data_IF_910813187373
#
_entry.id   IF_910813187373
#
_cell.length_a   1.000
_cell.length_b   1.000
_cell.length_c   1.000
_cell.angle_alpha   90.00
_cell.angle_beta   90.00
_cell.angle_gamma   90.00
#
_symmetry.space_group_name_H-M   'P 1'
#
loop_
_entity.id
_entity.type
_entity.pdbx_description
1 polymer ?
#
# COMPACT_ATOMS: atom_id res chain seq x y z
N UNK A 1 -23.21 -2.33 -21.30
CA UNK A 1 -22.95 -1.67 -22.16
C UNK A 1 -21.46 -0.81 -22.01
N UNK A 2 -20.51 -1.44 -23.65
CA UNK A 2 -19.40 -0.67 -23.44
C UNK A 2 -19.61 0.14 -23.41
N UNK A 3 -18.91 1.55 -22.72
CA UNK A 3 -18.98 2.89 -22.81
C UNK A 3 -18.26 3.32 -24.50
N UNK A 4 -18.98 4.40 -25.19
CA UNK A 4 -18.05 4.22 -26.30
C UNK A 4 -16.64 5.35 -25.55
N UNK A 5 -16.75 5.89 -24.82
CA UNK A 5 -15.75 6.52 -23.71
C UNK A 5 -14.28 6.02 -23.44
N UNK A 6 -13.45 6.50 -24.03
CA UNK A 6 -12.16 5.49 -23.11
C UNK A 6 -12.51 5.90 -21.58
N UNK A 7 -11.34 4.62 -21.01
CA UNK A 7 -11.38 5.07 -20.04
C UNK A 7 -10.87 5.92 -19.32
N UNK A 8 -9.80 6.76 -19.70
CA UNK A 8 -9.31 7.84 -19.48
C UNK A 8 -10.17 8.71 -18.99
N UNK A 9 -11.28 9.16 -20.18
CA UNK A 9 -11.99 10.58 -20.05
C UNK A 9 -12.95 9.86 -18.96
N UNK A 10 -13.27 9.02 -18.12
CA UNK A 10 -13.97 8.81 -17.36
C UNK A 10 -13.36 8.63 -15.77
N UNK A 11 -12.04 8.73 -15.66
CA UNK A 11 -11.06 9.37 -14.56
C UNK A 11 -10.91 10.97 -14.69
N UNK A 12 -10.57 11.04 -15.91
CA UNK A 12 -10.78 12.84 -15.30
C UNK A 12 -11.94 13.33 -15.56
N UNK A 13 -11.52 14.69 -14.99
CA UNK A 13 -12.88 15.78 -14.81
C UNK A 13 -12.99 16.09 -16.21
N UNK A 14 -14.49 16.11 -16.42
CA UNK A 14 -14.86 16.19 -17.77
C UNK A 14 -14.36 17.93 -18.20
N UNK A 15 -13.97 18.11 -19.25
CA UNK A 15 -13.13 19.44 -20.34
C UNK A 15 -12.03 20.06 -19.59
N UNK A 16 -11.38 19.10 -18.67
CA UNK A 16 -9.82 19.67 -17.80
C UNK A 16 -8.76 19.14 -18.47
N UNK A 17 -9.03 18.11 -19.34
CA UNK A 17 -7.52 17.79 -20.12
C UNK A 17 -7.43 19.06 -21.39
N UNK A 18 -5.97 19.43 -20.70
CA UNK A 18 -5.14 20.30 -21.64
C UNK A 18 -3.98 19.16 -22.37
N UNK A 19 -4.22 19.08 -23.71
CA UNK A 19 -3.34 18.01 -23.90
C UNK A 19 -1.69 19.01 -24.40
N UNK A 20 -0.82 18.08 -24.47
CA UNK A 20 0.57 18.31 -25.45
C UNK A 20 0.98 16.88 -26.36
N UNK A 21 2.01 16.80 -26.59
CA UNK A 21 2.81 16.14 -27.48
C UNK A 21 2.26 15.88 -28.71
N UNK A 22 1.15 16.33 -29.64
CA UNK A 22 0.34 16.11 -30.51
C UNK A 22 1.03 16.54 -31.87
N UNK A 23 2.30 16.78 -31.48
CA UNK A 23 3.41 17.01 -32.62
C UNK A 23 4.03 15.67 -32.77
N UNK A 24 4.10 14.76 -31.99
CA UNK A 24 4.54 13.76 -31.76
C UNK A 24 3.51 12.37 -32.82
N UNK A 25 4.25 12.49 -34.38
CA UNK A 25 3.86 11.71 -35.43
C UNK A 25 4.20 10.37 -35.43
N UNK A 26 3.06 9.24 -35.28
CA UNK A 26 3.60 7.67 -36.00
C UNK A 26 3.97 8.37 -37.21
N UNK A 27 5.27 6.92 -37.58
CA UNK A 27 6.05 6.88 -38.47
C UNK A 27 6.15 5.06 -38.73
N UNK A 28 6.22 4.90 -39.76
CA UNK A 28 6.39 3.84 -40.04
C UNK A 28 7.92 3.04 -40.74
N UNK A 29 8.69 2.76 -39.13
CA UNK A 29 10.00 2.68 -39.19
C UNK A 29 10.17 1.03 -40.03
N UNK A 30 9.14 0.22 -40.10
CA UNK A 30 9.57 -1.09 -40.66
C UNK A 30 9.46 -1.39 -41.95
N UNK A 31 8.91 0.01 -42.54
CA UNK A 31 8.09 -0.30 -43.65
C UNK A 31 6.75 -1.64 -43.91
N UNK A 32 6.08 -1.62 -42.89
CA UNK A 32 5.18 -2.65 -42.55
C UNK A 32 4.13 -2.71 -43.89
N UNK A 33 3.48 -3.68 -44.57
CA UNK A 33 2.71 -3.36 -45.36
C UNK A 33 1.79 -2.78 -45.37
N UNK A 34 1.03 -1.77 -45.79
CA UNK A 34 -0.47 -1.75 -45.10
C UNK A 34 -0.88 -1.27 -43.76
N UNK A 35 0.61 -0.42 -43.32
CA UNK A 35 0.31 -0.14 -41.85
C UNK A 35 0.23 1.63 -41.77
N UNK A 36 0.16 2.60 -42.97
CA UNK A 36 0.25 3.70 -42.84
C UNK A 36 -1.14 3.68 -43.24
N UNK A 37 -2.11 2.99 -43.97
CA UNK A 37 -3.52 2.96 -44.67
C UNK A 37 -4.15 2.35 -42.94
N UNK A 38 -3.65 1.35 -42.45
CA UNK A 38 -3.97 1.05 -40.52
C UNK A 38 -4.15 2.07 -40.18
N UNK A 39 -3.24 3.34 -39.79
CA UNK A 39 -3.30 4.13 -39.07
C UNK A 39 -4.33 5.13 -39.48
N UNK A 40 -4.52 5.40 -40.95
CA UNK A 40 -5.46 6.87 -41.56
C UNK A 40 -7.13 5.98 -40.89
N UNK A 41 -7.18 4.61 -41.42
CA UNK A 41 -8.34 4.20 -40.80
C UNK A 41 -8.78 4.19 -39.59
N UNK A 42 -7.58 3.87 -38.43
CA UNK A 42 -8.04 4.00 -37.21
C UNK A 42 -8.26 5.29 -36.93
N UNK A 43 -7.73 6.44 -37.23
CA UNK A 43 -7.95 8.08 -37.07
C UNK A 43 -9.30 8.47 -37.68
N UNK A 44 -9.65 7.42 -38.62
CA UNK A 44 -11.05 8.36 -39.10
C UNK A 44 -12.25 7.45 -38.32
N UNK A 45 -11.92 6.27 -38.17
CA UNK A 45 -12.78 5.48 -36.92
C UNK A 45 -13.14 5.69 -35.60
N UNK A 46 -12.21 6.65 -34.97
CA UNK A 46 -11.64 6.91 -33.64
C UNK A 46 -11.60 8.58 -33.28
N UNK A 47 -11.49 9.30 -34.76
CA UNK A 47 -11.43 10.67 -34.26
C UNK A 47 -9.96 10.74 -33.53
N UNK A 48 -9.29 9.90 -32.75
CA UNK A 48 -7.89 10.07 -32.37
C UNK A 48 -7.20 9.88 -32.96
N UNK A 49 -5.82 10.71 -33.16
CA UNK A 49 -3.93 10.66 -33.82
C UNK A 49 -3.66 9.92 -33.26
N UNK A 50 -3.50 9.34 -32.11
CA UNK A 50 -2.96 7.79 -31.50
C UNK A 50 -3.55 7.74 -30.64
N UNK A 51 -3.10 6.38 -30.11
CA UNK A 51 -3.42 5.72 -29.58
C UNK A 51 -3.05 5.98 -27.94
N UNK A 52 -2.28 6.73 -27.83
CA UNK A 52 -2.34 7.18 -26.49
C UNK A 52 -2.42 8.93 -26.45
N UNK A 53 -2.93 9.54 -25.34
CA UNK A 53 -3.58 10.72 -25.08
C UNK A 53 -2.58 11.11 -24.14
N UNK A 54 -2.02 12.53 -23.55
CA UNK A 54 -1.23 13.11 -23.19
C UNK A 54 -1.81 14.61 -22.88
N UNK A 55 -1.27 15.01 -21.54
CA UNK A 55 -1.70 16.13 -21.09
C UNK A 55 -1.64 16.46 -19.87
N UNK A 56 -1.79 17.97 -19.34
CA UNK A 56 -2.52 18.15 -17.95
C UNK A 56 -4.17 17.85 -17.59
N UNK A 57 -4.27 17.57 -16.47
CA UNK A 57 -5.52 17.15 -15.72
C UNK A 57 -6.10 17.46 -14.90
N UNK A 58 -7.30 17.69 -14.64
CA UNK A 58 -7.68 17.40 -12.91
C UNK A 58 -8.47 15.95 -12.94
N UNK A 59 -8.41 15.58 -11.65
CA UNK A 59 -9.37 14.21 -11.45
C UNK A 59 -9.68 14.53 -9.89
N UNK A 60 -10.96 14.84 -9.83
CA UNK A 60 -11.87 15.58 -8.60
C UNK A 60 -11.16 16.84 -8.47
N UNK A 61 -10.76 17.37 -8.98
CA UNK A 61 -10.54 18.49 -8.70
C UNK A 61 -8.49 18.69 -8.70
N UNK A 62 -7.97 17.61 -8.49
CA UNK A 62 -6.71 16.97 -8.15
C UNK A 62 -5.92 17.33 -9.38
N UNK A 63 -4.84 18.08 -9.63
CA UNK A 63 -3.92 18.39 -10.67
C UNK A 63 -3.01 17.18 -10.77
N UNK A 64 -3.23 16.31 -12.11
CA UNK A 64 -2.22 15.49 -12.76
C UNK A 64 -1.67 15.60 -14.14
N UNK A 65 -0.25 15.16 -13.96
CA UNK A 65 -0.24 14.68 -16.03
C UNK A 65 -0.91 13.85 -16.08
N UNK A 66 -1.59 13.20 -17.23
CA UNK A 66 -2.42 12.13 -17.71
C UNK A 66 -1.98 11.61 -19.21
N UNK A 67 -1.44 10.32 -18.63
CA UNK A 67 -1.60 9.07 -20.20
C UNK A 67 -2.79 8.42 -20.03
N UNK A 68 -3.41 8.43 -21.49
CA UNK A 68 -4.71 8.06 -21.25
C UNK A 68 -4.44 7.10 -22.69
N UNK A 69 -4.85 5.51 -22.67
CA UNK A 69 -4.54 5.05 -23.95
C UNK A 69 -6.07 5.07 -24.56
N UNK A 70 -6.02 4.79 -25.93
CA UNK A 70 -7.66 4.58 -26.81
C UNK A 70 -7.43 2.76 -27.26
N UNK A 71 -8.28 2.15 -26.70
CA UNK A 71 -8.11 1.12 -27.20
C UNK A 71 -8.70 0.61 -28.67
N UNK A 72 -9.22 1.38 -29.22
CA UNK A 72 -10.35 1.56 -30.29
C UNK A 72 -9.25 2.00 -31.44
N UNK A 73 -7.99 2.49 -30.92
CA UNK A 73 -7.16 2.87 -31.89
C UNK A 73 -6.01 1.68 -32.20
N UNK A 74 -6.17 0.99 -33.05
CA UNK A 74 -5.43 0.13 -32.94
C UNK A 74 -4.78 -0.88 -31.83
N UNK A 75 -5.88 -1.48 -31.22
CA UNK A 75 -5.97 -1.76 -29.83
C UNK A 75 -5.19 -1.36 -28.65
N UNK A 76 -4.90 -0.26 -28.52
CA UNK A 76 -4.41 0.90 -27.31
C UNK A 76 -2.45 0.59 -27.59
N UNK A 77 -2.26 0.04 -29.18
CA UNK A 77 -1.04 -0.71 -29.06
C UNK A 77 0.05 0.57 -28.82
N UNK A 78 1.12 0.68 -28.37
CA UNK A 78 2.19 1.19 -28.24
C UNK A 78 3.52 1.37 -28.76
N UNK A 79 3.63 2.18 -29.98
CA UNK A 79 4.59 2.48 -30.74
C UNK A 79 5.47 3.53 -30.66
N UNK A 80 6.61 4.02 -31.26
CA UNK A 80 7.30 4.70 -30.78
C UNK A 80 7.14 6.02 -30.72
N UNK A 81 6.27 6.48 -31.30
CA UNK A 81 5.04 7.44 -30.56
C UNK A 81 4.82 7.80 -30.09
N UNK A 82 3.77 6.81 -29.39
CA UNK A 82 3.48 6.56 -27.97
C UNK A 82 4.37 6.73 -27.25
N UNK A 83 5.15 5.65 -27.50
CA UNK A 83 6.39 5.86 -25.96
C UNK A 83 7.18 6.89 -25.61
N UNK A 84 7.42 7.85 -26.95
CA UNK A 84 8.02 9.17 -26.64
C UNK A 84 7.03 10.15 -26.19
N UNK A 85 5.52 10.14 -26.24
CA UNK A 85 4.69 11.35 -25.71
C UNK A 85 4.47 10.50 -24.19
N UNK A 86 4.34 9.33 -24.03
CA UNK A 86 4.52 9.40 -22.63
C UNK A 86 6.00 9.37 -22.00
N UNK A 87 6.95 9.16 -22.50
CA UNK A 87 8.78 9.82 -21.94
C UNK A 87 8.57 10.87 -21.45
N UNK A 88 7.57 12.11 -22.81
CA UNK A 88 7.22 13.38 -22.61
C UNK A 88 6.37 13.83 -21.19
N UNK A 89 5.77 13.12 -20.90
CA UNK A 89 4.58 13.37 -19.76
C UNK A 89 5.52 13.11 -18.63
N UNK A 90 5.72 12.17 -18.70
CA UNK A 90 7.00 11.90 -17.18
C UNK A 90 7.74 13.15 -17.10
N UNK A 91 8.49 13.60 -18.05
CA UNK A 91 9.62 14.81 -18.13
C UNK A 91 8.32 15.92 -17.53
N UNK A 92 7.24 16.45 -17.88
CA UNK A 92 6.30 17.53 -17.68
C UNK A 92 5.90 16.73 -16.43
N UNK A 93 5.44 15.94 -15.88
CA UNK A 93 5.35 15.57 -14.46
C UNK A 93 6.12 15.84 -13.59
N UNK A 94 7.92 15.63 -14.02
CA UNK A 94 8.54 16.46 -12.84
C UNK A 94 8.67 17.55 -12.92
N UNK A 95 8.92 18.42 -13.86
CA UNK A 95 8.96 19.63 -14.51
C UNK A 95 8.14 20.62 -13.85
N UNK A 96 7.03 20.19 -13.68
CA UNK A 96 5.55 20.95 -12.75
C UNK A 96 5.37 20.09 -11.50
N UNK A 97 5.61 19.18 -10.86
CA UNK A 97 5.99 18.71 -9.83
C UNK A 97 4.50 18.31 -9.53
N UNK A 98 3.72 17.65 -10.92
CA UNK A 98 2.69 16.61 -10.47
C UNK A 98 2.61 15.64 -10.37
N UNK A 99 1.57 14.57 -9.94
CA UNK A 99 1.39 13.66 -9.76
C UNK A 99 1.10 13.07 -11.59
N UNK A 100 1.90 11.67 -11.89
CA UNK A 100 1.72 10.76 -12.68
C UNK A 100 0.41 9.82 -12.87
N UNK A 101 -0.35 10.24 -13.30
CA UNK A 101 -1.85 9.01 -13.67
C UNK A 101 -1.64 8.44 -14.68
N UNK A 102 -1.97 7.25 -15.39
CA UNK A 102 -1.37 6.71 -16.36
C UNK A 102 -2.81 5.34 -16.59
N UNK A 103 -3.62 5.77 -17.26
CA UNK A 103 -4.69 4.81 -17.46
C UNK A 103 -4.59 4.44 -18.80
N UNK A 104 -4.62 2.86 -18.51
CA UNK A 104 -4.40 2.04 -19.94
C UNK A 104 -5.95 1.30 -19.89
N UNK A 105 -5.66 1.19 -21.50
CA UNK A 105 -6.53 -0.09 -21.77
C UNK A 105 -5.60 -0.61 -23.33
N UNK A 106 -4.81 -1.39 -23.10
CA UNK A 106 -3.63 -1.35 -24.65
C UNK A 106 -3.48 -3.17 -24.45
N UNK A 107 -3.53 -3.73 -25.94
CA UNK A 107 -3.01 -5.17 -26.47
C UNK A 107 -1.43 -5.06 -25.77
N UNK A 108 -0.56 -4.15 -25.45
CA UNK A 108 0.91 -4.06 -25.62
C UNK A 108 1.60 -3.26 -26.59
N UNK A 109 2.68 -3.98 -26.93
CA UNK A 109 3.77 -3.22 -28.14
C UNK A 109 3.13 -3.37 -29.21
N UNK A 110 3.53 -2.32 -30.38
CA UNK A 110 2.77 -2.44 -31.57
C UNK A 110 3.71 -3.11 -32.55
N UNK A 111 3.26 -4.26 -33.05
CA UNK A 111 3.78 -4.92 -33.60
C UNK A 111 4.37 -4.50 -35.35
N UNK A 112 3.48 -3.70 -36.11
CA UNK A 112 4.04 -3.15 -36.97
C UNK A 112 4.95 -2.15 -37.25
N UNK A 113 5.49 -1.60 -35.95
CA UNK A 113 6.94 -1.02 -35.65
C UNK A 113 7.67 -1.27 -35.31
N UNK A 114 7.69 -2.99 -35.27
CA UNK A 114 9.05 -4.12 -35.13
C UNK A 114 9.97 -3.27 -33.75
N UNK A 115 11.11 -3.78 -33.46
CA UNK A 115 12.10 -3.56 -33.12
C UNK A 115 11.98 -1.98 -32.35
N UNK A 116 11.46 -0.67 -33.08
CA UNK A 116 11.04 0.43 -32.42
C UNK A 116 10.31 0.45 -31.29
N UNK A 117 9.12 0.00 -31.40
CA UNK A 117 7.89 0.05 -30.44
C UNK A 117 8.71 -1.27 -29.21
N UNK A 118 9.64 -2.22 -29.65
CA UNK A 118 9.82 -3.07 -28.16
C UNK A 118 10.91 -2.08 -27.55
N UNK A 119 11.87 -1.31 -28.42
CA UNK A 119 12.76 -0.13 -27.55
C UNK A 119 11.98 0.71 -26.66
N UNK A 120 10.74 1.20 -26.73
CA UNK A 120 10.15 2.18 -26.01
C UNK A 120 10.21 1.48 -24.88
N UNK A 121 9.88 0.67 -24.45
CA UNK A 121 9.79 -0.31 -22.91
C UNK A 121 10.44 0.04 -21.75
N UNK A 122 12.08 0.30 -22.60
CA UNK A 122 13.28 0.81 -22.13
C UNK A 122 13.14 1.91 -21.67
N UNK A 123 12.96 3.01 -22.91
CA UNK A 123 13.14 4.62 -22.31
C UNK A 123 11.58 4.62 -21.68
N UNK A 124 10.07 4.15 -22.12
CA UNK A 124 9.37 4.77 -20.62
C UNK A 124 10.04 3.85 -19.22
N UNK A 125 10.65 2.76 -19.18
CA UNK A 125 11.07 2.62 -17.58
C UNK A 125 11.95 3.43 -17.74
N UNK A 126 13.44 4.09 -18.22
CA UNK A 126 13.72 5.19 -17.77
C UNK A 126 13.23 6.34 -17.26
N UNK A 127 12.10 6.82 -17.84
CA UNK A 127 11.16 8.13 -17.55
C UNK A 127 10.83 7.57 -16.42
N UNK A 128 10.14 6.59 -15.80
CA UNK A 128 9.58 6.05 -14.57
C UNK A 128 10.94 6.16 -13.73
N UNK A 129 11.85 6.15 -13.79
CA UNK A 129 12.85 5.91 -12.81
C UNK A 129 13.17 7.01 -12.77
N UNK A 130 13.48 8.18 -13.53
CA UNK A 130 13.71 9.64 -13.29
C UNK A 130 12.06 9.95 -13.06
N UNK A 131 11.32 10.05 -12.94
CA UNK A 131 10.13 10.55 -12.10
C UNK A 131 10.08 10.08 -10.80
N UNK A 132 10.58 8.49 -10.40
CA UNK A 132 10.70 8.14 -8.98
C UNK A 132 11.76 8.96 -8.42
N UNK A 133 13.44 9.49 -8.77
CA UNK A 133 14.18 10.04 -8.21
C UNK A 133 14.10 11.91 -8.14
N UNK A 134 12.85 12.01 -8.71
CA UNK A 134 12.31 13.35 -8.73
C UNK A 134 11.48 13.01 -7.34
N UNK A 135 10.67 12.12 -6.80
CA UNK A 135 9.88 12.02 -6.13
C UNK A 135 8.36 12.32 -6.88
N UNK A 136 7.88 12.63 -7.84
CA UNK A 136 6.92 12.23 -8.51
C UNK A 136 6.46 10.73 -8.21
N UNK A 137 5.08 10.64 -7.39
CA UNK A 137 4.24 9.82 -7.49
C UNK A 137 3.85 9.67 -9.12
N UNK A 138 3.29 7.87 -9.18
CA UNK A 138 2.91 7.56 -10.51
C UNK A 138 2.02 6.35 -10.14
N UNK A 139 0.35 7.01 -10.21
CA UNK A 139 -0.50 6.18 -10.02
C UNK A 139 -0.91 5.94 -11.29
N UNK A 140 -1.59 4.53 -11.29
CA UNK A 140 -1.86 3.60 -12.68
C UNK A 140 -3.32 3.03 -12.62
N UNK A 141 -4.49 3.40 -13.35
CA UNK A 141 -5.32 2.60 -13.92
C UNK A 141 -5.49 1.41 -14.97
N UNK A 142 -5.33 0.09 -14.30
CA UNK A 142 -5.13 -1.27 -15.23
C UNK A 142 -6.60 -1.39 -15.93
N UNK A 143 -6.76 -0.84 -17.04
CA UNK A 143 -7.83 -1.14 -17.77
C UNK A 143 -7.89 -2.40 -18.61
N UNK A 144 -9.55 -2.82 -19.22
CA UNK A 144 -9.65 -4.35 -19.97
C UNK A 144 -9.22 -3.68 -21.77
N UNK A 145 -8.62 -4.54 -22.18
CA UNK A 145 -7.13 -5.25 -21.71
C UNK A 145 -6.01 -4.26 -21.38
N UNK A 146 -5.08 -4.90 -20.36
CA UNK A 146 -3.83 -4.05 -20.19
C UNK A 146 -2.87 -5.39 -20.27
N UNK A 147 -2.23 -5.61 -21.45
CA UNK A 147 -1.08 -6.37 -21.97
C UNK A 147 -0.03 -6.20 -22.45
N UNK A 148 0.55 -6.91 -21.92
CA UNK A 148 2.21 -6.96 -22.78
C UNK A 148 3.22 -5.90 -21.91
N UNK A 149 3.81 -5.04 -23.38
CA UNK A 149 4.87 -4.11 -22.72
C UNK A 149 4.06 -2.71 -22.25
N UNK A 150 3.25 -2.80 -22.10
CA UNK A 150 2.52 -1.70 -21.41
C UNK A 150 2.23 -2.17 -19.72
N UNK A 151 1.41 -3.36 -19.66
CA UNK A 151 1.52 -3.63 -18.64
C UNK A 151 3.02 -3.81 -17.75
N UNK A 152 4.13 -4.46 -18.39
CA UNK A 152 5.08 -4.56 -17.71
C UNK A 152 6.30 -3.47 -17.68
N UNK A 153 6.04 -2.38 -18.77
CA UNK A 153 6.85 -1.35 -18.64
C UNK A 153 6.37 -0.52 -17.94
N UNK A 154 5.26 0.42 -17.74
CA UNK A 154 4.31 1.66 -17.41
C UNK A 154 3.61 1.02 -16.37
N UNK A 155 2.57 0.01 -16.58
CA UNK A 155 1.60 -0.33 -15.06
C UNK A 155 2.40 -0.87 -14.06
N UNK A 156 2.61 -2.06 -14.38
CA UNK A 156 3.10 -2.79 -13.08
C UNK A 156 4.52 -1.97 -12.16
N UNK A 157 4.87 -0.89 -12.97
CA UNK A 157 6.35 -0.18 -12.44
C UNK A 157 5.25 0.87 -11.57
N UNK A 158 4.03 0.99 -11.53
CA UNK A 158 3.32 2.36 -10.40
C UNK A 158 3.62 2.13 -9.60
N UNK A 159 3.66 3.15 -8.15
CA UNK A 159 3.77 3.30 -6.82
C UNK A 159 2.14 2.53 -6.21
N UNK A 160 1.26 2.73 -6.95
CA UNK A 160 -0.43 2.63 -6.58
C UNK A 160 -0.92 2.04 -8.10
N UNK A 161 -1.50 0.75 -7.78
CA UNK A 161 -2.01 0.38 -9.05
C UNK A 161 -3.39 -0.21 -8.39
N UNK A 162 -4.65 0.73 -9.81
CA UNK A 162 -5.91 0.59 -9.24
C UNK A 162 -6.49 -0.26 -10.35
N UNK A 163 -7.51 -1.54 -10.28
CA UNK A 163 -7.70 -2.14 -11.47
C UNK A 163 -9.78 -2.12 -11.16
N UNK A 164 -10.21 -2.47 -12.72
CA UNK A 164 -12.09 -2.78 -12.00
C UNK A 164 -12.11 -4.53 -12.55
N UNK A 165 -12.98 -4.87 -11.63
CA UNK A 165 -13.51 -6.25 -11.54
C UNK A 165 -13.12 -6.87 -13.08
N UNK A 166 -12.37 -8.04 -13.25
CA UNK A 166 -12.99 -8.68 -14.38
C UNK A 166 -12.05 -8.24 -15.61
N UNK A 167 -11.50 -7.11 -15.35
CA UNK A 167 -10.15 -6.46 -16.50
C UNK A 167 -9.06 -7.68 -16.59
N UNK A 168 -8.92 -7.94 -18.02
CA UNK A 168 -8.10 -8.79 -18.41
C UNK A 168 -6.07 -8.11 -17.97
N UNK A 169 -5.53 -8.61 -17.23
CA UNK A 169 -4.14 -7.75 -16.69
C UNK A 169 -3.19 -8.73 -16.84
N UNK A 170 -2.17 -8.73 -17.72
CA UNK A 170 -1.13 -9.87 -18.12
C UNK A 170 -0.35 -9.37 -18.57
N UNK A 171 0.83 -10.45 -18.20
CA UNK A 171 1.86 -10.37 -19.15
C UNK A 171 2.05 -10.47 -20.94
N UNK A 172 0.75 -11.89 -21.06
CA UNK A 172 0.94 -12.29 -22.64
C UNK A 172 -0.42 -12.11 -23.03
N UNK A 173 -0.57 -11.28 -24.17
CA UNK A 173 -1.89 -10.92 -24.66
C UNK A 173 -2.58 -12.33 -25.15
N UNK A 174 -3.81 -12.75 -25.01
CA UNK A 174 -4.69 -13.75 -25.50
C UNK A 174 -4.55 -14.48 -26.57
N UNK A 175 -3.87 -13.83 -27.63
CA UNK A 175 -2.98 -14.77 -28.77
C UNK A 175 -1.63 -14.60 -28.64
N UNK A 176 -0.43 -14.51 -27.77
CA UNK A 176 0.42 -14.98 -27.70
C UNK A 176 1.00 -15.82 -26.67
N UNK A 177 -0.21 -16.59 -25.91
CA UNK A 177 -0.51 -17.55 -25.03
C UNK A 177 0.16 -18.51 -25.68
N UNK A 178 0.89 -20.00 -24.68
CA UNK A 178 1.17 -20.84 -25.00
C UNK A 178 0.21 -21.76 -25.41
N UNK A 179 -0.32 -22.67 -26.59
CA UNK A 179 -1.22 -23.53 -27.10
C UNK A 179 -1.43 -24.84 -26.02
N UNK A 180 -3.00 -24.84 -25.99
CA UNK A 180 -3.65 -25.41 -24.93
C UNK A 180 -3.94 -24.54 -23.22
N UNK A 181 -3.32 -23.06 -23.54
CA UNK A 181 -3.87 -22.46 -22.44
C UNK A 181 -5.08 -22.29 -22.03
N UNK A 182 -6.14 -21.78 -21.14
CA UNK A 182 -7.02 -21.97 -21.20
C UNK A 182 -7.48 -20.23 -20.98
N UNK A 183 -8.01 -19.57 -22.65
CA UNK A 183 -8.22 -18.20 -22.22
C UNK A 183 -9.12 -17.41 -20.78
N UNK A 184 -9.78 -18.43 -20.41
CA UNK A 184 -10.53 -17.95 -19.27
C UNK A 184 -9.98 -18.07 -17.73
N UNK A 185 -8.57 -18.62 -18.39
CA UNK A 185 -7.94 -18.67 -16.92
C UNK A 185 -8.38 -17.48 -15.61
N UNK A 186 -8.78 -17.58 -14.86
CA UNK A 186 -8.73 -16.46 -13.49
C UNK A 186 -7.16 -15.32 -13.30
N UNK A 187 -5.83 -16.11 -13.74
CA UNK A 187 -5.32 -15.90 -14.26
C UNK A 187 -4.67 -14.17 -14.32
N UNK A 188 -5.25 -14.52 -15.50
CA UNK A 188 -5.27 -13.42 -16.13
C UNK A 188 -6.31 -12.23 -15.68
N UNK A 189 -6.93 -12.41 -14.84
CA UNK A 189 -7.96 -11.44 -14.38
C UNK A 189 -7.14 -10.40 -13.12
N UNK A 190 -7.95 -9.24 -13.69
CA UNK A 190 -7.65 -8.07 -11.86
C UNK A 190 -7.85 -8.97 -10.53
N UNK A 191 -8.89 -9.16 -10.91
CA UNK A 191 -9.32 -9.74 -9.27
C UNK A 191 -8.54 -10.62 -8.82
N UNK A 192 -7.67 -11.97 -9.84
CA UNK A 192 -6.43 -12.28 -9.14
C UNK A 192 -5.33 -11.76 -9.14
N UNK A 193 -4.85 -10.65 -9.40
CA UNK A 193 -3.60 -10.17 -9.58
C UNK A 193 -4.38 -9.37 -8.06
N UNK A 194 -5.02 -8.79 -8.04
CA UNK A 194 -5.51 -8.00 -6.09
C UNK A 194 -5.25 -9.15 -5.41
N UNK A 195 -5.53 -10.82 -5.69
CA UNK A 195 -5.67 -11.51 -4.69
C UNK A 195 -4.64 -11.71 -4.33
N UNK A 196 -3.34 -11.74 -5.55
CA UNK A 196 -2.36 -12.21 -5.39
C UNK A 196 -0.88 -11.22 -5.16
N UNK A 197 -1.59 -9.01 -4.71
CA UNK A 197 -0.85 -8.38 -4.49
C UNK A 197 -0.15 -7.52 -5.75
N UNK A 198 -0.49 -8.00 -6.57
CA UNK A 198 0.60 -7.33 -7.75
C UNK A 198 -0.49 -6.13 -8.27
N UNK A 199 -2.21 -5.57 -8.09
CA UNK A 199 -2.54 -4.51 -8.19
C UNK A 199 -3.28 -4.43 -6.43
N UNK A 200 -3.37 -3.02 -5.93
CA UNK A 200 -3.31 -2.65 -4.83
C UNK A 200 -4.58 -2.39 -4.61
N UNK A 201 -5.74 -1.76 -5.05
CA UNK A 201 -7.19 -1.53 -5.35
C UNK A 201 -7.69 -2.05 -6.36
N UNK A 202 -8.68 -3.16 -5.92
CA UNK A 202 -10.10 -3.30 -7.15
C UNK A 202 -11.01 -2.28 -7.10
N UNK A 203 -11.26 -1.97 -7.81
CA UNK A 203 -12.79 -0.39 -7.95
C UNK A 203 -13.85 -0.94 -7.79
N UNK A 204 -14.90 -0.82 -7.45
CA UNK A 204 -16.18 -1.17 -7.45
C UNK A 204 -17.04 -0.28 -8.60
N UNK A 205 -15.76 0.58 -9.81
CA UNK A 205 -16.39 1.16 -11.10
C UNK A 205 -17.05 1.94 -10.82
N UNK A 206 -18.35 2.55 -10.71
CA UNK A 206 -18.63 3.73 -10.08
C UNK A 206 -17.81 4.45 -9.31
N UNK A 207 -17.06 4.26 -8.58
CA UNK A 207 -16.35 4.62 -7.73
C UNK A 207 -14.73 5.09 -7.87
N UNK A 208 -14.26 4.81 -9.59
CA UNK A 208 -12.78 5.07 -9.89
C UNK A 208 -12.61 6.10 -9.93
N UNK A 209 -13.19 7.12 -10.39
CA UNK A 209 -13.21 8.64 -10.46
C UNK A 209 -12.55 8.80 -8.80
N UNK A 210 -12.98 8.81 -7.90
CA UNK A 210 -12.93 9.34 -6.53
C UNK A 210 -11.90 8.30 -5.64
N UNK A 211 -11.07 7.29 -6.00
CA UNK A 211 -10.08 6.64 -5.92
C UNK A 211 -9.00 6.85 -6.04
N UNK A 212 -9.11 7.09 -7.35
CA UNK A 212 -8.03 8.00 -8.26
C UNK A 212 -7.70 9.45 -7.96
N UNK A 213 -8.81 10.10 -7.71
CA UNK A 213 -8.75 10.74 -6.98
C UNK A 213 -8.36 11.19 -5.25
N UNK A 214 -8.59 10.60 -4.32
CA UNK A 214 -7.97 10.06 -3.13
C UNK A 214 -6.49 10.32 -3.43
N UNK A 215 -6.06 9.25 -4.49
CA UNK A 215 -4.59 8.78 -4.37
C UNK A 215 -3.49 9.94 -4.87
N UNK A 216 -4.22 10.54 -5.88
CA UNK A 216 -3.63 11.68 -6.58
C UNK A 216 -3.51 13.18 -5.44
N UNK A 217 -4.74 12.90 -4.57
CA UNK A 217 -4.57 13.69 -3.50
C UNK A 217 -3.35 13.59 -2.62
N UNK A 218 -3.59 12.60 -2.18
CA UNK A 218 -2.56 12.11 -0.86
C UNK A 218 -1.44 12.42 -1.18
N UNK A 219 -0.76 11.91 -2.74
CA UNK A 219 0.27 11.10 -3.00
C UNK A 219 1.10 12.74 -3.37
N UNK A 220 0.38 14.08 -3.64
CA UNK A 220 0.92 15.14 -4.47
C UNK A 220 2.12 15.42 -3.80
N UNK A 221 2.56 15.66 -4.62
CA UNK A 221 4.22 17.09 -4.30
C UNK A 221 3.46 17.97 -3.59
N UNK A 222 2.38 18.36 -4.46
CA UNK A 222 2.34 19.76 -3.67
C UNK A 222 1.52 19.57 -2.07
N UNK A 223 1.10 18.50 -1.66
CA UNK A 223 0.60 18.56 -0.31
C UNK A 223 1.47 18.24 1.09
N UNK A 224 2.74 18.24 0.02
CA UNK A 224 3.88 17.72 1.03
C UNK A 224 4.63 18.78 1.54
N UNK A 225 5.17 19.30 3.41
CA UNK A 225 5.74 20.10 3.37
C UNK A 225 6.86 19.60 2.84
N UNK A 226 7.95 20.86 2.67
CA UNK A 226 9.35 20.73 2.39
C UNK A 226 10.54 20.01 3.13
N UNK A 227 9.49 20.08 4.55
CA UNK A 227 10.83 18.98 5.32
C UNK A 227 9.52 18.62 6.23
N UNK A 228 9.93 16.71 6.36
CA UNK A 228 8.69 15.65 7.04
C UNK A 228 8.82 15.88 8.36
N UNK A 229 8.06 16.47 9.14
CA UNK A 229 7.35 16.26 10.28
C UNK A 229 7.46 14.87 10.95
N UNK A 230 7.50 14.48 12.02
CA UNK A 230 7.12 13.43 12.91
C UNK A 230 5.63 13.38 12.93
N UNK A 231 5.19 12.24 12.45
CA UNK A 231 3.74 11.89 12.27
C UNK A 231 3.34 12.06 14.25
N UNK A 232 2.23 13.02 14.44
CA UNK A 232 1.50 13.03 15.45
C UNK A 232 1.71 11.96 16.53
N UNK A 233 1.29 12.00 17.55
CA UNK A 233 0.57 10.89 18.54
C UNK A 233 -0.72 10.80 18.32
N UNK A 234 -0.96 9.35 18.06
CA UNK A 234 -2.54 8.94 18.03
C UNK A 234 -3.21 9.34 19.38
N UNK A 235 -4.46 9.92 19.13
CA UNK A 235 -4.97 9.45 20.72
C UNK A 235 -5.60 8.19 20.86
N UNK A 236 -5.91 8.38 22.06
CA UNK A 236 -6.42 7.08 22.57
C UNK A 236 -8.07 7.18 21.69
N UNK A 237 -7.93 5.68 21.14
CA UNK A 237 -9.48 6.12 20.04
C UNK A 237 -10.93 6.05 21.17
N UNK A 238 -11.66 6.89 20.75
CA UNK A 238 -12.68 7.04 21.11
C UNK A 238 -13.43 5.18 21.39
N UNK A 239 -14.47 5.47 22.70
CA UNK A 239 -14.91 4.03 22.47
C UNK A 239 -16.31 4.19 21.71
N UNK A 240 -16.26 3.46 20.52
CA UNK A 240 -17.32 2.78 20.11
C UNK A 240 -18.40 1.75 20.21
N UNK A 241 -19.63 1.80 20.15
CA UNK A 241 -20.22 0.97 20.38
C UNK A 241 -19.76 -0.68 19.63
N UNK A 242 -19.25 -1.36 20.94
CA UNK A 242 -18.63 -2.71 20.48
C UNK A 242 -20.37 -3.62 20.25
N UNK A 243 -19.77 -3.76 18.98
CA UNK A 243 -21.31 -4.76 18.48
C UNK A 243 -21.46 -6.02 19.68
N UNK A 244 -22.61 -5.66 19.83
CA UNK A 244 -23.61 -6.16 21.05
C UNK A 244 -23.68 -7.64 20.59
N UNK A 245 -22.75 -8.17 20.38
CA UNK A 245 -22.42 -10.32 19.79
C UNK A 245 -21.67 -11.39 20.73
N UNK A 246 -22.03 -11.21 21.57
CA UNK A 246 -22.25 -12.30 22.46
C UNK A 246 -22.08 -12.35 24.35
N UNK A 247 -23.39 -12.49 24.50
CA UNK A 247 -23.57 -12.49 26.47
C UNK A 247 -23.48 -13.57 27.17
N UNK A 248 -22.22 -14.32 26.07
CA UNK A 248 -21.99 -16.34 26.83
C UNK A 248 -20.91 -15.93 27.46
N UNK A 249 -19.81 -15.04 27.72
CA UNK A 249 -18.38 -14.85 28.05
C UNK A 249 -18.36 -14.48 29.51
N UNK A 250 -18.84 -15.48 30.45
CA UNK A 250 -19.17 -15.30 32.20
C UNK A 250 -18.00 -14.32 32.72
N UNK A 251 -19.09 -13.50 33.53
CA UNK A 251 -18.07 -13.21 34.08
C UNK A 251 -17.43 -13.96 35.51
N UNK A 252 -15.91 -13.82 35.27
CA UNK A 252 -15.40 -14.67 36.59
C UNK A 252 -15.42 -12.88 37.88
N UNK A 253 -15.92 -13.02 38.76
CA UNK A 253 -16.05 -12.14 39.76
C UNK A 253 -15.04 -12.80 40.56
N UNK A 254 -13.93 -11.86 40.95
CA UNK A 254 -12.77 -12.16 41.54
C UNK A 254 -13.03 -10.51 42.63
N UNK A 255 -13.80 -10.81 43.71
CA UNK A 255 -13.38 -10.09 44.77
C UNK A 255 -12.66 -9.83 45.71
N UNK A 256 -11.81 -8.76 45.85
CA UNK A 256 -10.36 -8.08 46.11
C UNK A 256 -10.16 -6.99 46.88
N UNK A 257 -10.54 -6.90 47.47
CA UNK A 257 -10.92 -5.11 48.70
C UNK A 257 -9.20 -4.97 49.46
N UNK A 258 -8.82 -4.46 48.72
CA UNK A 258 -7.09 -3.97 49.24
C UNK A 258 -7.39 -2.47 49.22
N UNK A 259 -7.21 -1.97 50.27
CA UNK A 259 -7.26 -0.47 50.07
C UNK A 259 -5.35 -0.79 50.57
N UNK A 260 -4.52 0.74 49.54
CA UNK A 260 -2.98 0.46 49.50
C UNK A 260 -2.57 1.39 49.02
N UNK A 261 -2.04 2.94 49.14
CA UNK A 261 -1.30 3.42 48.66
C UNK A 261 -0.27 3.13 47.99
N UNK A 262 -0.32 2.86 46.65
CA UNK A 262 0.55 2.29 45.70
C UNK A 262 0.49 1.67 44.81
N UNK A 263 0.33 2.40 43.45
CA UNK A 263 0.16 1.39 42.33
C UNK A 263 0.64 -0.10 42.32
N UNK A 264 -0.09 -0.74 42.81
CA UNK A 264 0.45 -2.39 42.60
C UNK A 264 0.58 -2.80 41.34
N UNK A 265 1.73 -3.34 41.17
CA UNK A 265 2.21 -4.15 40.55
C UNK A 265 1.29 -5.00 39.80
N UNK A 266 0.63 -4.33 38.53
CA UNK A 266 -1.09 -4.68 37.80
C UNK A 266 0.23 -6.27 37.62
N UNK A 267 -0.62 -7.67 38.31
CA UNK A 267 -0.17 -8.87 38.13
C UNK A 267 0.58 -8.62 36.06
N UNK A 268 1.31 -9.04 35.86
CA UNK A 268 2.31 -8.18 34.59
C UNK A 268 1.13 -9.58 33.44
N UNK A 269 1.05 -10.49 33.98
CA UNK A 269 0.50 -11.60 33.24
C UNK A 269 -1.02 -11.35 32.95
N UNK A 270 -1.66 -10.91 33.84
CA UNK A 270 -3.12 -9.73 33.72
C UNK A 270 -2.97 -8.86 32.48
N UNK A 271 -2.22 -8.40 32.36
CA UNK A 271 -1.66 -7.41 31.40
C UNK A 271 -1.71 -7.71 30.43
N UNK A 272 -0.83 -9.03 30.04
CA UNK A 272 -1.30 -9.68 28.70
C UNK A 272 -2.43 -10.12 28.41
N UNK A 273 -3.23 -10.54 29.34
CA UNK A 273 -4.71 -10.68 29.42
C UNK A 273 -5.44 -9.67 28.07
N UNK A 274 -5.23 -8.50 29.08
CA UNK A 274 -6.10 -7.38 28.93
C UNK A 274 -5.30 -6.76 27.26
N UNK A 275 -3.97 -6.84 27.30
CA UNK A 275 -3.49 -6.64 25.45
C UNK A 275 -3.86 -7.72 24.47
N UNK A 276 -4.36 -9.07 24.83
CA UNK A 276 -4.92 -9.81 24.43
C UNK A 276 -6.54 -9.59 23.69
N UNK A 277 -7.09 -9.07 24.80
CA UNK A 277 -8.90 -8.59 24.92
C UNK A 277 -9.30 -8.32 23.46
N UNK A 278 -10.41 -8.69 23.21
CA UNK A 278 -11.11 -8.64 21.76
C UNK A 278 -11.86 -7.25 22.22
N UNK A 279 -11.72 -6.83 23.32
CA UNK A 279 -12.71 -5.61 23.45
C UNK A 279 -11.38 -4.56 23.22
N UNK A 280 -10.66 -4.49 23.53
CA UNK A 280 -9.68 -3.61 23.33
C UNK A 280 -9.49 -3.07 22.05
N UNK A 281 -9.10 -1.42 21.43
CA UNK A 281 -8.73 -1.42 20.22
C UNK A 281 -8.00 -1.60 19.36
N UNK A 282 -7.97 -2.18 18.41
CA UNK A 282 -7.30 -2.82 17.36
C UNK A 282 -6.73 -1.93 16.54
N UNK A 283 -5.88 -1.60 15.45
CA UNK A 283 -5.51 -1.31 14.46
C UNK A 283 -6.89 -0.54 13.53
N UNK A 284 -7.81 -1.06 13.43
CA UNK A 284 -8.57 -0.70 12.60
C UNK A 284 -9.61 0.81 13.48
N UNK A 285 -9.45 0.57 14.53
CA UNK A 285 -10.06 1.84 15.17
C UNK A 285 -8.96 2.95 15.85
N UNK A 286 -7.38 2.44 15.70
CA UNK A 286 -6.31 3.57 15.73
C UNK A 286 -6.67 4.35 14.60
N UNK A 287 -6.70 3.67 13.56
CA UNK A 287 -5.98 4.02 11.95
C UNK A 287 -7.82 5.08 11.84
N UNK A 288 -9.07 4.40 12.15
CA UNK A 288 -10.18 5.32 11.54
C UNK A 288 -10.42 6.48 12.77
N UNK A 289 -9.71 6.55 13.90
CA UNK A 289 -9.54 7.99 14.95
C UNK A 289 -8.22 8.72 14.40
N UNK A 290 -7.24 8.43 13.85
CA UNK A 290 -6.17 9.20 13.43
C UNK A 290 -5.89 9.52 11.83
N UNK A 291 -6.50 8.70 10.97
CA UNK A 291 -6.86 9.55 9.74
C UNK A 291 -8.40 9.52 9.05
N UNK A 292 -8.53 10.60 8.42
CA UNK A 292 -9.82 10.66 7.64
C UNK A 292 -9.54 10.10 6.15
N UNK A 293 -9.34 10.80 5.39
CA UNK A 293 -9.55 9.58 3.98
C UNK A 293 -7.67 8.76 3.81
N UNK A 294 -8.02 7.74 3.40
CA UNK A 294 -6.91 6.39 3.21
C UNK A 294 -6.99 5.68 1.85
N UNK A 295 -5.85 5.78 1.39
CA UNK A 295 -5.71 4.83 0.53
C UNK A 295 -4.61 3.79 0.56
N UNK A 296 -5.09 2.54 0.48
CA UNK A 296 -4.00 1.33 0.89
C UNK A 296 -3.21 0.92 -0.03
N UNK A 297 -2.15 0.46 0.36
CA UNK A 297 -1.01 -0.36 -0.73
C UNK A 297 -1.46 -1.98 -0.06
N UNK A 298 -1.44 -3.02 -1.45
CA UNK A 298 -1.32 -4.17 -1.34
C UNK A 298 -0.64 -4.96 -1.47
N UNK A 299 -0.44 -6.14 -0.76
CA UNK A 299 0.68 -7.10 -1.09
C UNK A 299 2.37 -6.65 -1.60
N UNK A 300 3.13 -7.83 -1.74
CA UNK A 300 4.54 -7.66 -1.67
C UNK A 300 5.06 -7.35 -3.37
N UNK A 301 4.32 -7.08 -4.17
CA UNK A 301 4.33 -7.12 -5.79
C UNK A 301 5.08 -8.75 -6.04
N UNK A 302 5.32 -9.41 -5.14
CA UNK A 302 5.54 -11.02 -5.88
C UNK A 302 4.85 -12.02 -5.26
N UNK A 303 3.60 -11.84 -4.77
CA UNK A 303 2.56 -12.62 -5.29
C UNK A 303 1.83 -13.33 -3.88
N UNK A 304 2.86 -12.76 -2.63
CA UNK A 304 2.66 -12.38 -1.72
C UNK A 304 1.27 -11.35 -1.15
N UNK A 305 0.06 -11.64 -0.12
CA UNK A 305 -0.51 -11.00 0.93
C UNK A 305 -0.24 -11.35 1.98
N UNK A 306 -0.42 -9.98 3.23
CA UNK A 306 -0.70 -10.74 4.48
C UNK A 306 -1.69 -10.39 5.40
N UNK A 307 -2.73 -10.76 5.74
CA UNK A 307 -3.79 -10.31 6.31
C UNK A 307 -3.59 -9.73 8.00
N UNK A 308 -2.83 -9.63 8.62
CA UNK A 308 -2.21 -9.47 9.68
C UNK A 308 -1.66 -8.19 9.30
N UNK A 309 -1.44 -7.01 8.28
CA UNK A 309 -1.13 -5.75 8.08
C UNK A 309 -1.88 -5.34 7.22
N UNK A 310 -1.94 -4.07 7.63
CA UNK A 310 -2.70 -2.86 6.76
C UNK A 310 -1.52 -1.99 6.05
N UNK A 311 -1.24 -1.34 5.16
CA UNK A 311 -0.45 -0.45 4.70
C UNK A 311 -0.81 0.76 3.75
N UNK A 312 -0.61 1.97 4.07
CA UNK A 312 -1.36 2.79 3.39
C UNK A 312 -0.92 4.21 3.54
N UNK A 313 -1.65 4.98 2.97
CA UNK A 313 -1.54 6.49 3.47
C UNK A 313 -2.89 7.26 3.82
N UNK A 314 -2.64 7.94 4.58
CA UNK A 314 -3.53 8.82 5.38
C UNK A 314 -3.69 10.26 5.42
N UNK A 315 -4.63 10.88 5.48
CA UNK A 315 -4.22 11.98 5.71
C UNK A 315 -5.14 12.57 7.65
N UNK A 316 -3.84 13.11 8.27
CA UNK A 316 -4.61 13.60 9.00
C UNK A 316 -3.70 15.29 9.76
N UNK A 317 -4.59 16.44 10.12
CA UNK A 317 -4.51 17.08 9.46
C UNK A 317 -3.64 18.16 8.98
N UNK A 318 -4.23 17.92 7.91
CA UNK A 318 -3.73 18.71 6.46
C UNK A 318 -2.35 17.64 6.07
N UNK A 319 -1.68 16.96 6.61
CA UNK A 319 -0.61 16.42 6.23
C UNK A 319 -0.59 14.53 5.72
N UNK A 320 -0.08 14.38 5.04
CA UNK A 320 -0.19 13.27 4.22
C UNK A 320 0.87 12.26 4.97
N UNK A 321 0.37 11.49 5.83
CA UNK A 321 1.32 10.32 6.48
C UNK A 321 1.35 8.77 5.55
N UNK A 322 2.13 8.29 5.97
CA UNK A 322 2.44 6.81 5.80
C UNK A 322 1.88 6.40 6.57
N UNK A 323 1.32 4.80 6.69
CA UNK A 323 1.48 3.94 7.82
C UNK A 323 1.56 2.51 7.65
N UNK A 324 1.96 1.58 8.62
CA UNK A 324 1.64 0.71 8.56
C UNK A 324 1.39 -0.21 10.19
N UNK A 325 0.12 -1.23 10.10
CA UNK A 325 -0.56 -1.64 11.07
C UNK A 325 -0.66 -2.81 11.34
N UNK A 326 -0.50 -3.12 12.18
CA UNK A 326 -0.40 -4.85 12.45
C UNK A 326 -1.50 -4.91 13.14
N UNK A 327 -2.74 -6.13 12.73
CA UNK A 327 -4.23 -6.17 13.43
C UNK A 327 -4.15 -7.34 14.35
N UNK A 328 -3.04 -7.45 15.02
CA UNK A 328 -2.79 -9.06 15.96
C UNK A 328 -2.97 -10.21 15.87
N UNK A 329 -2.64 -10.03 14.40
CA UNK A 329 -2.14 -11.43 14.32
C UNK A 329 -0.63 -11.73 13.50
N UNK A 330 -0.35 -12.55 13.75
CA UNK A 330 1.62 -13.02 13.24
C UNK A 330 2.08 -12.22 11.81
N UNK A 331 2.89 -11.58 12.01
CA UNK A 331 2.96 -11.29 10.35
C UNK A 331 3.82 -12.25 9.85
N UNK A 332 3.72 -12.27 8.69
CA UNK A 332 4.20 -13.08 7.51
C UNK A 332 5.44 -12.80 6.74
N UNK A 333 5.99 -13.44 5.44
CA UNK A 333 7.11 -12.67 4.77
C UNK A 333 6.35 -12.22 4.07
N UNK A 334 5.42 -11.98 3.37
CA UNK A 334 4.99 -11.40 2.71
C UNK A 334 4.38 -9.98 3.19
N UNK A 335 3.60 -9.79 4.48
CA UNK A 335 4.00 -8.16 4.99
C UNK A 335 5.03 -8.05 5.53
N UNK A 336 5.87 -8.66 5.76
CA UNK A 336 7.34 -7.58 6.03
C UNK A 336 8.24 -7.10 4.74
N UNK A 337 7.83 -7.65 3.52
CA UNK A 337 7.96 -7.17 2.22
C UNK A 337 7.25 -6.15 1.70
N UNK A 338 5.53 -6.34 2.15
CA UNK A 338 4.76 -5.39 1.75
C UNK A 338 5.54 -3.74 3.07
N UNK A 339 5.58 -3.96 4.13
CA UNK A 339 6.12 -2.98 5.27
C UNK A 339 7.37 -2.32 4.24
N UNK A 340 8.23 -3.28 4.00
CA UNK A 340 9.59 -2.40 3.81
C UNK A 340 9.04 -1.79 2.01
N UNK A 341 8.58 -2.48 1.32
CA UNK A 341 7.80 -1.47 -0.01
C UNK A 341 6.86 0.01 0.61
N UNK A 342 6.34 -0.04 1.30
CA UNK A 342 6.01 1.12 2.27
C UNK A 342 6.99 2.21 2.32
N UNK A 343 7.89 1.62 3.24
CA UNK A 343 8.67 2.27 3.73
C UNK A 343 9.17 3.38 2.52
N UNK A 344 10.15 2.27 1.77
CA UNK A 344 10.86 2.74 0.63
C UNK A 344 9.56 3.83 -0.51
N UNK A 345 8.59 3.73 -0.27
CA UNK A 345 7.67 4.62 -1.28
C UNK A 345 7.40 6.22 -0.38
N UNK A 346 7.50 5.87 1.46
CA UNK A 346 7.91 7.00 2.37
C UNK A 346 9.06 7.61 2.25
N UNK A 347 9.70 6.63 1.98
CA UNK A 347 11.13 7.66 1.73
C UNK A 347 11.04 8.41 0.90
N UNK A 348 11.11 7.98 -0.57
CA UNK A 348 11.02 8.62 -1.34
C UNK A 348 9.99 9.62 -2.00
N UNK A 349 8.95 9.19 -1.40
CA UNK A 349 7.69 10.20 -1.52
C UNK A 349 8.34 11.64 -0.20
N UNK A 350 8.84 11.34 0.74
CA UNK A 350 9.35 12.70 1.60
C UNK A 350 8.11 12.55 2.75
N UNK A 351 6.86 11.32 3.23
CA UNK A 351 6.02 11.22 3.85
C UNK A 351 6.51 10.19 5.54
N UNK A 352 6.34 11.57 6.73
CA UNK A 352 6.54 10.65 7.79
C UNK A 352 5.96 8.91 8.34
N UNK A 353 5.91 8.51 8.47
CA UNK A 353 5.45 6.86 8.62
C UNK A 353 5.05 6.97 10.21
N UNK A 354 3.85 6.42 10.57
CA UNK A 354 3.14 5.86 11.57
C UNK A 354 2.74 4.41 11.45
N UNK A 355 3.68 3.87 12.70
CA UNK A 355 3.42 2.38 12.73
C UNK A 355 3.01 1.74 13.80
N UNK A 356 1.63 0.97 13.91
CA UNK A 356 1.23 0.34 14.46
C UNK A 356 1.38 -0.64 15.15
N UNK A 357 1.58 -1.79 16.36
CA UNK A 357 2.05 -2.98 16.81
C UNK A 357 1.37 -3.37 17.38
N UNK A 358 0.34 -4.64 16.94
CA UNK A 358 -0.12 -5.80 17.40
C UNK A 358 0.08 -7.06 16.68
N UNK A 359 1.40 -7.45 17.15
CA UNK A 359 1.55 -9.36 16.60
C UNK A 359 1.64 -9.96 18.08
N UNK A 360 1.43 -11.32 17.86
CA UNK A 360 2.41 -12.01 18.58
C UNK A 360 3.50 -12.90 17.91
N UNK A 361 4.22 -11.88 16.95
CA UNK A 361 5.13 -12.23 16.49
C UNK A 361 4.96 -12.43 14.51
N UNK A 362 5.65 -13.30 14.47
CA UNK A 362 6.25 -13.76 13.22
C UNK A 362 5.87 -15.29 12.67
N UNK A 363 5.13 -15.63 12.19
CA UNK A 363 4.70 -16.44 11.48
C UNK A 363 6.02 -17.55 11.51
N UNK A 364 5.79 -18.53 11.80
CA UNK A 364 7.62 -19.30 11.43
C UNK A 364 6.55 -21.13 10.95
N UNK A 365 5.91 -21.51 10.19
CA UNK A 365 5.21 -22.21 9.83
C UNK A 365 6.91 -22.66 8.47
N UNK A 366 6.43 -23.94 8.57
CA UNK A 366 7.58 -24.66 7.26
C UNK A 366 7.49 -23.62 5.57
N UNK A 367 5.99 -23.28 5.18
CA UNK A 367 5.91 -22.62 4.22
C UNK A 367 6.17 -21.30 4.92
N UNK A 368 6.33 -20.32 5.65
CA UNK A 368 6.94 -18.89 6.36
C UNK A 368 8.52 -18.93 6.02
N UNK A 369 8.94 -20.39 6.04
CA UNK A 369 10.51 -20.70 6.23
C UNK A 369 10.96 -20.79 5.18
N UNK A 370 9.63 -21.20 3.91
CA UNK A 370 10.31 -22.11 2.44
C UNK A 370 10.41 -20.37 1.83
N UNK A 371 9.11 -19.51 2.16
CA UNK A 371 9.14 -18.07 1.53
C UNK A 371 9.98 -16.89 2.28
N UNK A 372 11.21 -17.10 2.98
CA UNK A 372 11.89 -16.91 3.59
C UNK A 372 11.76 -15.78 4.53
N UNK A 373 10.87 -16.13 5.94
CA UNK A 373 10.89 -15.24 6.66
C UNK A 373 11.96 -14.79 7.62
N UNK A 374 12.92 -15.13 7.48
CA UNK A 374 14.35 -14.26 8.31
C UNK A 374 14.74 -13.71 7.30
N UNK A 375 14.61 -13.79 5.71
CA UNK A 375 15.43 -12.62 5.36
C UNK A 375 14.48 -11.04 5.02
N UNK A 376 13.09 -11.76 4.56
CA UNK A 376 12.19 -10.41 4.65
C UNK A 376 12.37 -9.71 6.37
N UNK A 377 11.84 -10.17 7.57
CA UNK A 377 12.11 -9.75 8.72
C UNK A 377 13.67 -8.85 8.45
N UNK A 378 14.82 -9.25 8.13
CA UNK A 378 16.23 -8.56 8.09
C UNK A 378 16.05 -7.57 7.02
N UNK A 379 15.37 -7.57 5.63
CA UNK A 379 14.99 -6.72 5.44
C UNK A 379 14.42 -5.25 5.91
N UNK A 380 12.62 -5.84 6.69
CA UNK A 380 12.31 -4.51 6.96
C UNK A 380 13.04 -3.87 8.05
N UNK A 381 13.94 -4.54 8.77
CA UNK A 381 15.36 -4.10 9.96
C UNK A 381 15.76 -3.12 9.12
N UNK A 382 16.38 -3.63 8.61
CA UNK A 382 17.06 -2.64 7.75
C UNK A 382 16.18 -1.15 6.88
N UNK A 383 15.32 -1.62 6.54
CA UNK A 383 14.11 -0.29 6.20
C UNK A 383 14.06 0.37 6.80
N UNK A 384 13.78 0.55 7.97
CA UNK A 384 13.05 1.01 9.51
C UNK A 384 14.47 1.63 9.91
N UNK A 385 15.54 1.01 9.88
CA UNK A 385 16.85 1.75 10.44
C UNK A 385 17.46 2.85 9.50
N UNK A 386 17.11 2.58 8.01
CA UNK A 386 17.81 3.22 6.94
C UNK A 386 16.93 4.44 6.54
N UNK A 387 15.88 4.10 6.78
CA UNK A 387 14.37 5.39 6.67
C UNK A 387 15.13 7.22 6.72
N UNK A 388 15.35 7.82 5.81
CA UNK A 388 15.77 9.15 5.86
C UNK A 388 14.39 9.99 6.20
N UNK A 389 13.36 9.35 6.59
CA UNK A 389 11.62 10.15 7.25
C UNK A 389 11.71 9.76 8.61
N UNK A 390 11.00 10.80 9.26
CA UNK A 390 10.89 10.52 10.90
C UNK A 390 9.72 9.11 10.67
N UNK A 391 10.04 7.98 11.96
CA UNK A 391 8.83 7.01 11.88
C UNK A 391 8.60 7.10 13.29
N UNK A 392 7.60 7.10 13.56
CA UNK A 392 6.67 7.14 14.71
C UNK A 392 6.07 5.98 15.05
N UNK A 393 6.49 4.80 16.16
CA UNK A 393 5.56 3.71 16.72
C UNK A 393 4.88 3.81 17.51
N UNK A 394 4.11 3.14 17.65
CA UNK A 394 3.26 2.89 19.05
C UNK A 394 2.80 1.39 19.04
N UNK A 395 3.04 0.79 19.98
CA UNK A 395 2.81 -0.48 20.54
C UNK A 395 1.21 -0.40 20.96
N UNK A 396 0.41 -1.01 20.13
CA UNK A 396 -1.07 -0.63 20.64
C UNK A 396 -1.43 -2.20 21.24
N UNK A 397 -1.06 -3.07 21.28
CA UNK A 397 -1.22 -4.56 21.64
C UNK A 397 -0.26 -5.30 22.39
N UNK A 398 -0.15 -6.49 21.64
CA UNK A 398 1.04 -7.19 22.10
C UNK A 398 2.19 -6.88 21.00
N UNK A 399 3.52 -6.64 21.65
CA UNK A 399 4.32 -6.61 21.17
C UNK A 399 5.39 -7.28 20.91
N UNK A 400 5.25 -8.98 20.48
CA UNK A 400 5.50 -10.12 20.58
C UNK A 400 7.12 -10.00 19.71
N UNK A 401 8.57 -10.74 20.06
CA UNK A 401 9.61 -10.73 19.12
C UNK A 401 9.98 -10.03 18.31
N UNK A 402 10.94 -10.47 17.37
CA UNK A 402 10.97 -9.66 16.22
C UNK A 402 10.33 -9.34 14.94
N UNK A 403 9.32 -10.38 15.12
CA UNK A 403 8.18 -9.76 13.97
C UNK A 403 7.08 -8.37 14.86
N UNK A 404 7.41 -7.73 15.76
CA UNK A 404 7.16 -6.69 16.40
C UNK A 404 7.81 -5.63 16.41
N UNK A 405 9.10 -6.01 16.57
CA UNK A 405 10.58 -5.48 17.00
C UNK A 405 10.88 -4.41 15.49
N UNK A 406 10.70 -5.33 14.60
CA UNK A 406 10.51 -5.01 12.73
C UNK A 406 9.66 -3.94 12.32
N UNK A 407 9.18 -2.94 13.35
CA UNK A 407 8.08 -2.39 13.50
C UNK A 407 8.55 -1.28 14.20
N UNK A 408 9.21 -1.60 14.98
CA UNK A 408 9.56 -0.49 16.71
C UNK A 408 10.83 0.45 15.94
N UNK A 409 10.51 2.03 15.80
CA UNK A 409 11.20 2.93 15.65
C UNK A 409 12.24 3.05 17.10
N UNK A 410 13.39 2.71 16.68
CA UNK A 410 14.62 2.78 17.74
C UNK A 410 14.38 4.08 18.35
N UNK A 411 14.46 5.06 17.57
CA UNK A 411 13.94 6.20 18.33
C UNK A 411 13.26 7.19 18.71
N UNK A 412 11.96 6.88 18.01
CA UNK A 412 10.20 7.11 18.79
C UNK A 412 9.70 6.19 18.80
N UNK A 413 9.37 5.61 20.11
CA UNK A 413 8.59 4.21 20.09
C UNK A 413 8.31 4.88 21.77
N UNK A 414 6.17 3.90 21.45
CA UNK A 414 5.48 4.68 22.77
C UNK A 414 4.51 3.40 22.79
N UNK A 415 3.94 3.48 23.69
CA UNK A 415 3.30 2.19 23.73
C UNK A 415 1.61 2.82 24.64
N UNK A 416 0.67 1.44 24.17
CA UNK A 416 -0.92 2.14 24.84
C UNK A 416 -0.76 1.82 26.09
N UNK A 417 -1.63 1.99 27.21
CA UNK A 417 -1.43 1.18 28.58
C UNK A 417 -2.07 0.16 28.55
N UNK A 418 -2.60 -0.50 27.63
CA UNK A 418 -2.80 -1.70 27.56
C UNK A 418 -2.25 -2.85 26.67
N UNK A 419 -1.07 -2.18 26.15
CA UNK A 419 -0.16 -2.82 25.51
C UNK A 419 0.99 -3.39 25.93
N UNK A 420 1.96 -4.15 25.79
CA UNK A 420 3.35 -5.14 26.07
C UNK A 420 4.63 -5.81 25.18
N UNK A 421 5.66 -5.37 25.39
CA UNK A 421 6.51 -5.72 24.52
C UNK A 421 7.14 -7.00 25.62
N UNK A 422 7.52 -7.93 24.64
CA UNK A 422 8.48 -8.88 25.08
C UNK A 422 8.95 -9.66 23.91
N UNK A 423 10.24 -9.98 24.77
CA UNK A 423 11.35 -10.88 23.49
C UNK A 423 10.78 -11.74 23.23
N UNK A 424 9.81 -12.76 23.78
CA UNK A 424 8.99 -14.07 23.65
C UNK A 424 8.03 -14.13 24.31
N UNK A 425 6.57 -14.34 23.87
CA UNK A 425 5.34 -14.86 24.43
C UNK A 425 5.98 -15.62 25.94
N UNK A 426 4.91 -15.37 27.38
CA UNK A 426 5.42 -15.55 28.50
C UNK A 426 5.53 -17.45 28.89
N UNK A 427 3.85 -18.31 27.65
CA UNK A 427 3.92 -19.08 27.63
C UNK A 427 5.23 -20.12 27.06
N UNK A 428 5.45 -19.02 25.89
CA UNK A 428 6.64 -19.95 25.14
C UNK A 428 7.91 -19.18 25.87
N UNK A 429 8.16 -18.77 26.69
CA UNK A 429 9.04 -18.38 27.91
C UNK A 429 9.30 -19.34 28.56
N UNK A 430 8.28 -19.73 29.17
CA UNK A 430 7.66 -21.26 30.53
C UNK A 430 8.27 -22.04 29.92
N UNK A 431 8.14 -22.38 28.66
CA UNK A 431 8.35 -23.93 27.83
C UNK A 431 9.80 -23.96 27.57
N UNK A 432 10.08 -22.79 27.26
CA UNK A 432 12.05 -22.63 26.86
C UNK A 432 12.64 -23.07 27.88
N UNK A 433 12.24 -22.22 29.20
CA UNK A 433 12.76 -22.25 30.71
C UNK A 433 12.35 -23.77 31.32
N UNK A 434 11.76 -24.86 30.13
CA UNK A 434 11.06 -26.02 31.19
C UNK A 434 10.45 -26.04 32.57
N UNK A 435 9.83 -24.92 32.33
CA UNK A 435 8.76 -25.08 33.78
C UNK A 435 7.61 -25.01 32.90
N UNK A 436 6.22 -25.14 34.03
CA UNK A 436 5.19 -25.36 34.13
C UNK A 436 4.00 -24.29 33.56
N UNK A 437 3.05 -24.75 33.63
CA UNK A 437 1.87 -23.53 33.49
C UNK A 437 1.74 -22.97 34.26
N UNK A 438 1.82 -23.41 35.21
CA UNK A 438 1.87 -22.70 36.89
C UNK A 438 2.57 -21.73 36.72
N UNK A 439 3.74 -21.49 36.16
CA UNK A 439 4.90 -20.25 36.40
C UNK A 439 4.66 -19.39 35.65
N UNK A 440 4.02 -19.50 34.58
CA UNK A 440 3.62 -18.53 33.66
C UNK A 440 3.50 -16.81 33.85
N UNK A 441 2.23 -16.81 34.99
CA UNK A 441 2.57 -15.36 35.79
C UNK A 441 3.94 -15.07 36.42
N UNK A 442 4.52 -15.69 36.84
CA UNK A 442 6.10 -15.51 37.13
C UNK A 442 6.72 -15.28 36.07
N UNK A 443 6.56 -16.02 34.79
CA UNK A 443 7.94 -15.49 33.80
C UNK A 443 7.31 -14.20 33.04
N UNK A 444 6.02 -13.87 32.88
CA UNK A 444 5.99 -12.81 32.63
C UNK A 444 6.65 -11.66 33.26
N UNK A 445 6.25 -12.19 34.49
CA UNK A 445 7.07 -10.80 35.57
C UNK A 445 7.96 -10.63 35.29
N UNK A 446 9.19 -11.86 35.14
CA UNK A 446 10.39 -11.94 34.97
C UNK A 446 11.04 -11.05 33.26
N UNK A 447 9.74 -11.41 32.61
CA UNK A 447 9.88 -10.38 31.16
C UNK A 447 10.12 -9.20 30.69
N UNK A 448 9.89 -8.15 32.39
CA UNK A 448 9.85 -7.05 32.89
C UNK A 448 8.75 -6.42 31.37
N UNK A 449 7.48 -6.53 30.95
CA UNK A 449 6.86 -6.10 29.78
C UNK A 449 6.22 -5.13 29.89
N UNK A 450 5.59 -4.90 30.90
CA UNK A 450 4.83 -3.35 31.29
C UNK A 450 5.17 -2.33 30.93
N UNK A 451 4.05 -1.51 30.48
CA UNK A 451 4.40 -0.50 29.72
C UNK A 451 5.08 0.73 31.03
N UNK A 452 4.94 0.52 32.13
CA UNK A 452 5.62 1.27 33.39
C UNK A 452 6.96 0.26 33.64
N UNK A 453 7.47 -0.95 33.12
CA UNK A 453 8.33 -1.11 33.43
C UNK A 453 9.09 -0.71 32.11
N UNK A 454 8.82 -1.15 30.89
CA UNK A 454 9.41 -0.31 29.22
C UNK A 454 9.99 0.87 29.73
N UNK A 455 9.09 1.64 30.01
CA UNK A 455 8.94 3.19 30.63
C UNK A 455 9.99 3.64 31.28
N UNK A 456 10.61 3.17 32.38
CA UNK A 456 11.50 2.94 33.69
C UNK A 456 12.47 2.18 33.39
N UNK A 457 12.90 1.58 32.25
CA UNK A 457 14.03 1.25 31.47
C UNK A 457 14.43 2.09 29.99
N UNK A 458 13.44 3.12 29.87
CA UNK A 458 13.81 4.32 28.52
C UNK A 458 13.62 3.34 27.33
N UNK A 459 13.08 2.40 27.41
CA UNK A 459 12.46 1.44 25.77
C UNK A 459 11.50 2.35 25.47
N UNK A 460 10.23 2.35 26.04
CA UNK A 460 9.62 3.53 25.24
C UNK A 460 9.85 4.89 25.95
N UNK A 461 9.20 5.73 25.16
CA UNK A 461 9.35 7.21 25.67
C UNK A 461 8.02 7.63 26.42
N UNK A 462 6.72 6.69 26.08
CA UNK A 462 5.72 7.40 26.97
C UNK A 462 4.50 6.36 26.83
N UNK A 463 3.30 6.87 27.70
CA UNK A 463 2.46 5.87 27.51
C UNK A 463 1.39 6.67 27.10
N UNK A 464 0.38 6.24 26.17
CA UNK A 464 -0.66 6.49 25.59
C UNK A 464 -1.76 5.85 26.36
N UNK A 465 -2.06 6.88 26.90
CA UNK A 465 -3.58 6.65 27.89
C UNK A 465 -5.30 7.06 27.26
N UNK A 466 -5.98 6.14 27.73
CA UNK A 466 -7.24 6.79 27.51
C UNK A 466 -7.50 8.41 28.12
N UNK A 467 -8.54 9.06 27.80
CA UNK A 467 -9.16 10.25 28.40
C UNK A 467 -9.73 9.70 30.15
N UNK A 468 -9.08 10.91 30.80
CA UNK A 468 -9.33 10.48 31.88
C UNK A 468 -11.56 10.13 31.70
N UNK A 469 -11.95 9.41 32.49
CA UNK A 469 -13.15 9.42 32.25
C UNK A 469 -13.17 10.22 33.29
N UNK A 470 -14.32 11.47 32.70
CA UNK A 470 -15.06 11.90 33.26
C UNK A 470 -16.12 11.77 34.05
N UNK A 471 -15.14 11.54 35.79
CA UNK A 471 -16.30 10.55 36.68
C UNK A 471 -17.31 12.14 36.69
N UNK A 472 -18.74 11.27 36.02
CA UNK A 472 -20.05 12.00 35.94
C UNK A 472 -21.12 11.17 37.00
#
# INVERSE_FOLDING_TARGET
>A
MATDRPLYAEVADPGSLARFGEEIEAANPSDWPGYPDRLRRARTATGARHAVTTGVATVGGEPCVLVGFEFAFLGGSMGAAEGARIVRAFSVAVAERLPMVCVSASGGSRMQEGTSALLQMQAVAAAVAGARRAGIPHIAVAGDPTTGGVWSSLIAAADLIISVPGARVSFSGSRTRPPGTDPGSPEYLADRKWAHGFIDVLSSGPGLRAEVAAAVRLLSPRSRGDVPHRAPLPAWPAAGDLDAGDPDAGDGDGDGDGDGDGVPDADAWAHVGSARSLRRARADRWLAGYFGPTVEIRGDRCGGVDSGLRCGFGRHEGTTIAYVAQTGERITPAGCRTAARLLGLAARLRLPVLTLIDTPGAAATPADEAAGVGPAIAELFVAMASSPVPITSVIIGEGVSGGALALASPSDLWIAQDGYLAVTAPELASSILKLGVHDIPRVATWLRLTPAELMSRGIVRGIIRPPASVAG
#
